data_IF_324934457774
#
_entry.id   IF_324934457774
#
_cell.length_a   1.000
_cell.length_b   1.000
_cell.length_c   1.000
_cell.angle_alpha   90.00
_cell.angle_beta   90.00
_cell.angle_gamma   90.00
#
_symmetry.space_group_name_H-M   'P 1'
#
loop_
_entity.id
_entity.type
_entity.pdbx_description
1 polymer ?
#
# COMPACT_ATOMS: atom_id res chain seq x y z
N UNK A 1 -31.37 -12.75 -11.27
CA UNK A 1 -31.64 -11.80 -11.48
C UNK A 1 -30.63 -11.63 -12.25
N UNK A 2 -30.06 -11.46 -13.60
CA UNK A 2 -28.92 -10.82 -13.76
C UNK A 2 -28.20 -9.46 -13.38
N UNK A 3 -27.54 -9.41 -12.62
CA UNK A 3 -26.93 -7.74 -12.07
C UNK A 3 -25.79 -7.11 -13.22
N UNK A 4 -25.98 -7.76 -14.15
CA UNK A 4 -25.26 -6.87 -15.51
C UNK A 4 -23.51 -6.78 -14.89
N UNK A 5 -23.26 -7.38 -14.01
CA UNK A 5 -21.93 -6.71 -13.45
C UNK A 5 -20.63 -7.30 -14.72
N UNK A 6 -19.78 -6.22 -15.14
CA UNK A 6 -19.02 -6.29 -16.44
C UNK A 6 -17.67 -5.99 -15.61
N UNK A 7 -17.76 -5.71 -14.42
CA UNK A 7 -15.96 -5.86 -13.62
C UNK A 7 -16.22 -5.63 -12.03
N UNK A 8 -14.68 -5.37 -11.73
CA UNK A 8 -14.65 -4.61 -10.24
C UNK A 8 -13.36 -4.25 -10.17
N UNK A 9 -12.88 -3.31 -9.05
CA UNK A 9 -11.57 -3.60 -8.47
C UNK A 9 -11.79 -3.56 -7.24
N UNK A 10 -11.00 -4.07 -6.42
CA UNK A 10 -11.30 -4.12 -5.08
C UNK A 10 -9.50 -3.40 -4.14
N UNK A 11 -9.50 -2.50 -3.60
CA UNK A 11 -8.80 -2.10 -2.21
C UNK A 11 -8.83 -2.50 -1.01
N UNK A 12 -7.44 -3.23 -0.57
CA UNK A 12 -7.36 -3.84 0.93
C UNK A 12 -6.80 -2.43 1.70
N UNK A 13 -7.38 -2.03 2.40
CA UNK A 13 -6.76 -0.51 3.53
C UNK A 13 -7.16 -1.44 4.75
N UNK A 14 -5.57 -1.69 5.59
CA UNK A 14 -5.55 -1.67 7.04
C UNK A 14 -5.03 -0.89 8.20
N UNK A 15 -5.73 -0.26 8.79
CA UNK A 15 -5.62 0.31 9.88
C UNK A 15 -5.31 -0.20 11.16
N UNK A 16 -4.38 0.74 12.08
CA UNK A 16 -4.65 0.06 13.65
C UNK A 16 -4.68 1.15 14.10
N UNK A 17 -5.70 0.85 15.09
CA UNK A 17 -6.71 1.85 16.02
C UNK A 17 -6.88 1.59 17.48
N UNK A 18 -7.66 2.32 18.38
CA UNK A 18 -7.41 1.73 19.89
C UNK A 18 -7.97 0.04 19.69
N UNK A 19 -9.10 -0.24 19.27
CA UNK A 19 -9.43 -1.62 19.31
C UNK A 19 -9.00 -2.54 18.36
N UNK A 20 -7.45 -2.49 18.13
CA UNK A 20 -7.05 -3.69 17.14
C UNK A 20 -6.86 -3.17 15.76
N UNK A 21 -6.57 -4.27 14.63
CA UNK A 21 -6.77 -4.30 13.41
C UNK A 21 -8.14 -3.68 12.99
N UNK A 22 -8.03 -3.23 12.05
CA UNK A 22 -9.54 -2.65 11.32
C UNK A 22 -8.97 -2.62 9.02
N UNK A 23 -9.09 -4.32 8.95
CA UNK A 23 -9.10 -3.97 7.46
C UNK A 23 -10.72 -3.99 6.90
N UNK A 24 -10.19 -3.10 6.20
CA UNK A 24 -11.38 -2.33 4.59
C UNK A 24 -11.25 -2.99 3.92
N UNK A 25 -12.15 -3.99 3.14
CA UNK A 25 -12.13 -3.65 1.68
C UNK A 25 -13.41 -2.70 0.94
N UNK A 26 -12.22 -1.96 0.16
CA UNK A 26 -13.24 -1.16 -0.52
C UNK A 26 -13.43 -1.23 -1.90
N UNK A 27 -14.79 -1.69 -2.64
CA UNK A 27 -14.83 -2.30 -4.14
C UNK A 27 -15.89 -1.75 -4.90
N UNK A 28 -15.16 -1.38 -6.13
CA UNK A 28 -16.12 -0.55 -6.99
C UNK A 28 -16.67 -1.69 -7.86
N UNK A 29 -17.67 -1.68 -8.23
CA UNK A 29 -18.50 -3.02 -8.61
C UNK A 29 -19.01 -2.07 -9.90
N UNK A 30 -18.91 -2.68 -11.29
CA UNK A 30 -19.73 -2.17 -12.78
C UNK A 30 -20.37 -2.86 -13.43
N UNK A 31 -21.72 -2.04 -13.45
CA UNK A 31 -22.57 -2.90 -14.12
C UNK A 31 -22.73 -1.85 -15.69
N UNK A 32 -23.34 -2.94 -16.36
CA UNK A 32 -23.99 -2.62 -17.52
C UNK A 32 -25.00 -1.66 -17.25
N UNK A 33 -25.91 -1.80 -16.50
CA UNK A 33 -27.34 -0.66 -16.49
C UNK A 33 -26.91 -0.01 -14.72
N UNK A 34 -27.60 1.12 -14.41
CA UNK A 34 -27.93 1.33 -12.72
C UNK A 34 -28.73 0.59 -12.41
N UNK A 35 -28.37 -0.33 -11.31
CA UNK A 35 -29.12 -0.92 -10.43
C UNK A 35 -30.65 -0.49 -10.13
N UNK A 36 -31.40 -0.66 -9.78
CA UNK A 36 -32.68 -0.46 -9.01
C UNK A 36 -32.79 -1.01 -7.64
N UNK A 37 -33.14 -0.24 -6.72
CA UNK A 37 -33.23 -0.48 -5.09
C UNK A 37 -33.33 -2.03 -4.90
N UNK A 38 -34.23 -2.86 -5.51
CA UNK A 38 -34.38 -4.27 -5.47
C UNK A 38 -33.34 -4.95 -5.77
N UNK A 39 -32.64 -4.75 -7.24
CA UNK A 39 -31.46 -5.17 -7.35
C UNK A 39 -30.25 -4.76 -6.08
N UNK A 40 -30.25 -3.84 -5.75
CA UNK A 40 -28.64 -3.73 -4.68
C UNK A 40 -29.85 -4.35 -3.58
N UNK A 41 -30.32 -4.54 -2.73
CA UNK A 41 -31.02 -5.49 -1.81
C UNK A 41 -30.76 -6.68 -2.05
N UNK A 42 -30.95 -7.18 -3.38
CA UNK A 42 -30.16 -8.70 -3.51
C UNK A 42 -28.95 -8.77 -3.40
N UNK A 43 -28.02 -7.43 -4.24
CA UNK A 43 -26.59 -7.95 -4.10
C UNK A 43 -25.94 -7.87 -2.46
N UNK A 44 -26.74 -6.92 -2.22
CA UNK A 44 -26.16 -6.47 -0.20
C UNK A 44 -26.51 -7.51 0.06
N UNK A 45 -27.91 -8.55 0.38
CA UNK A 45 -28.00 -9.45 1.27
C UNK A 45 -26.84 -10.82 0.50
N UNK A 46 -26.64 -10.93 -1.04
CA UNK A 46 -25.70 -11.83 -1.37
C UNK A 46 -24.51 -11.66 -0.62
N UNK A 47 -23.83 -10.39 -0.81
CA UNK A 47 -22.41 -10.22 -0.15
C UNK A 47 -22.38 -9.95 1.41
N UNK A 48 -23.36 -9.90 2.36
CA UNK A 48 -23.34 -9.70 3.51
C UNK A 48 -23.54 -11.29 3.98
N UNK A 49 -24.17 -11.90 3.42
CA UNK A 49 -24.24 -13.53 4.02
C UNK A 49 -22.73 -13.84 3.72
N UNK A 50 -21.97 -14.06 2.67
CA UNK A 50 -20.67 -14.21 2.67
C UNK A 50 -19.97 -13.92 3.14
N UNK A 51 -20.08 -12.37 3.32
CA UNK A 51 -18.75 -12.03 3.97
C UNK A 51 -19.25 -12.24 5.94
N UNK A 52 -20.09 -12.40 6.31
CA UNK A 52 -20.84 -12.87 7.58
C UNK A 52 -20.20 -14.33 7.92
N UNK A 53 -20.42 -15.26 7.02
CA UNK A 53 -19.68 -16.76 7.37
C UNK A 53 -17.84 -16.66 6.83
N UNK A 54 -17.48 -15.88 6.11
CA UNK A 54 -16.21 -15.90 6.26
C UNK A 54 -15.62 -15.24 7.56
N UNK A 55 -16.36 -14.51 8.14
CA UNK A 55 -15.60 -13.80 9.58
C UNK A 55 -16.10 -14.79 10.67
N UNK A 56 -16.97 -15.08 10.48
CA UNK A 56 -17.66 -16.38 11.37
C UNK A 56 -16.75 -17.87 11.43
N UNK A 57 -16.30 -18.07 10.10
CA UNK A 57 -15.37 -19.42 10.00
C UNK A 57 -14.24 -18.96 10.22
N UNK A 58 -13.88 -17.27 10.60
CA UNK A 58 -12.75 -17.13 10.79
C UNK A 58 -12.47 -16.83 12.81
N UNK A 59 -13.53 -17.17 13.28
CA UNK A 59 -13.60 -17.12 14.83
C UNK A 59 -14.03 -15.83 15.06
N UNK A 60 -14.57 -15.02 14.51
CA UNK A 60 -15.37 -13.48 15.09
C UNK A 60 -16.61 -13.50 15.00
N UNK A 61 -17.03 -12.45 15.73
CA UNK A 61 -18.55 -12.26 16.02
C UNK A 61 -19.15 -12.19 14.54
N UNK A 62 -20.21 -12.29 14.59
CA UNK A 62 -20.93 -11.68 12.69
C UNK A 62 -21.21 -10.25 12.81
N UNK A 63 -20.41 -9.80 11.10
CA UNK A 63 -20.51 -8.10 11.50
C UNK A 63 -21.94 -7.86 11.29
N UNK A 64 -21.83 -6.29 12.03
CA UNK A 64 -22.93 -5.91 11.81
C UNK A 64 -23.65 -5.56 11.18
N UNK A 65 -25.04 -5.66 10.58
CA UNK A 65 -25.69 -5.30 9.16
C UNK A 65 -25.43 -4.13 8.49
N UNK A 66 -25.69 -3.05 9.61
CA UNK A 66 -25.83 -1.62 9.04
C UNK A 66 -24.20 -1.31 8.77
N UNK A 67 -23.10 -1.70 9.43
CA UNK A 67 -21.49 -1.23 9.03
C UNK A 67 -20.67 -2.16 8.80
N UNK A 68 -21.07 -3.56 8.70
CA UNK A 68 -19.98 -4.36 8.34
C UNK A 68 -19.93 -4.29 6.67
N UNK A 69 -21.14 -3.96 5.69
CA UNK A 69 -21.19 -4.08 4.52
C UNK A 69 -22.41 -2.83 4.22
N UNK A 70 -21.90 -1.66 3.42
CA UNK A 70 -22.08 -0.90 3.33
C UNK A 70 -22.36 -0.32 1.44
N UNK A 71 -23.12 -0.56 1.06
CA UNK A 71 -23.47 -0.09 -0.85
C UNK A 71 -23.73 1.37 -0.73
N UNK A 72 -23.09 2.17 -1.52
CA UNK A 72 -23.60 3.22 -2.02
C UNK A 72 -23.10 3.34 -3.17
N UNK A 73 -24.15 4.76 -4.32
CA UNK A 73 -24.29 4.48 -5.51
C UNK A 73 -22.83 5.38 -6.02
N UNK A 74 -22.04 5.17 -6.92
CA UNK A 74 -21.03 5.53 -7.86
C UNK A 74 -20.45 7.10 -7.90
N UNK A 75 -21.63 7.60 -7.49
CA UNK A 75 -21.54 9.17 -7.39
C UNK A 75 -20.20 9.82 -6.94
N UNK A 76 -19.89 9.28 -6.05
CA UNK A 76 -18.05 9.58 -5.38
C UNK A 76 -17.24 8.54 -5.94
N UNK A 77 -17.34 7.52 -6.67
CA UNK A 77 -16.69 6.29 -6.95
C UNK A 77 -15.15 7.12 -7.83
N UNK A 78 -15.50 8.00 -8.21
CA UNK A 78 -14.80 8.87 -9.79
C UNK A 78 -13.21 9.16 -8.75
N UNK A 79 -13.89 10.01 -7.60
CA UNK A 79 -12.17 10.42 -6.20
C UNK A 79 -11.95 9.04 -5.73
N UNK A 80 -13.07 8.12 -6.08
CA UNK A 80 -12.46 6.44 -5.38
C UNK A 80 -11.51 5.66 -6.13
N UNK A 81 -11.92 6.03 -7.50
CA UNK A 81 -11.24 5.20 -8.71
C UNK A 81 -9.73 6.01 -8.43
N UNK A 82 -9.94 7.46 -8.55
CA UNK A 82 -8.63 7.99 -8.91
C UNK A 82 -7.87 8.15 -8.03
N UNK A 83 -8.16 7.73 -6.41
CA UNK A 83 -7.51 7.12 -4.90
C UNK A 83 -6.72 6.11 -5.34
N UNK A 84 -7.69 4.97 -5.67
CA UNK A 84 -7.04 3.91 -5.89
C UNK A 84 -6.37 3.36 -7.14
N UNK A 85 -6.32 4.13 -8.26
CA UNK A 85 -5.49 3.90 -9.42
C UNK A 85 -4.48 4.91 -9.75
N UNK A 86 -4.51 5.95 -9.35
CA UNK A 86 -3.47 7.09 -9.20
C UNK A 86 -2.21 6.98 -8.32
N UNK A 87 -3.23 7.14 -6.76
CA UNK A 87 -2.19 6.66 -5.75
C UNK A 87 -1.67 5.30 -5.49
N UNK A 88 -1.32 4.52 -6.76
CA UNK A 88 -0.97 3.05 -6.58
C UNK A 88 0.00 2.85 -5.45
N UNK A 89 0.09 2.01 -4.97
CA UNK A 89 0.85 1.48 -3.33
C UNK A 89 2.01 2.29 -3.01
N UNK A 90 2.98 2.64 -3.80
CA UNK A 90 3.84 3.57 -3.58
C UNK A 90 3.06 4.95 -3.28
N UNK A 91 2.18 5.66 -3.83
CA UNK A 91 2.37 6.92 -3.54
C UNK A 91 1.08 6.60 -2.30
N UNK A 92 0.70 5.89 -1.73
CA UNK A 92 0.23 5.38 -0.29
C UNK A 92 0.96 5.18 0.66
N UNK A 93 2.20 4.87 0.36
CA UNK A 93 3.10 4.73 1.24
C UNK A 93 4.43 5.82 1.05
N UNK A 94 4.16 7.10 0.07
CA UNK A 94 4.58 8.16 0.12
C UNK A 94 4.44 9.30 0.62
N UNK A 95 2.88 9.39 0.43
CA UNK A 95 2.15 9.90 1.32
C UNK A 95 1.84 9.96 2.60
N UNK A 96 2.95 9.50 3.36
CA UNK A 96 2.17 8.98 4.55
C UNK A 96 1.86 10.21 5.55
N UNK A 97 2.70 11.98 5.24
CA UNK A 97 1.89 12.83 6.07
C UNK A 97 0.96 13.32 5.37
N UNK A 98 0.02 13.15 4.40
CA UNK A 98 -1.20 13.78 4.19
C UNK A 98 -2.83 13.22 4.89
N UNK A 99 -2.62 11.75 5.21
CA UNK A 99 -3.25 10.96 5.66
C UNK A 99 -3.35 10.79 7.46
N UNK A 100 -3.37 11.78 8.40
CA UNK A 100 -3.84 11.49 9.67
C UNK A 100 -5.13 10.44 9.78
N UNK A 101 -4.53 9.47 10.13
CA UNK A 101 -6.03 8.94 10.76
C UNK A 101 -7.24 9.36 11.64
N UNK A 102 -8.12 9.53 10.85
CA UNK A 102 -9.48 10.25 12.18
C UNK A 102 -9.42 9.14 13.72
N UNK A 103 -9.53 9.73 14.42
CA UNK A 103 -9.78 9.42 15.91
C UNK A 103 -8.67 8.68 16.48
N UNK A 104 -7.34 9.36 16.32
CA UNK A 104 -6.21 8.65 16.19
C UNK A 104 -5.87 6.70 15.98
N UNK A 105 -6.62 6.67 14.98
CA UNK A 105 -6.01 5.32 13.99
C UNK A 105 -4.46 5.32 13.44
N UNK A 106 -3.67 4.95 13.59
CA UNK A 106 -2.46 4.68 12.56
C UNK A 106 -2.97 3.93 11.49
N UNK A 107 -2.27 4.14 9.96
CA UNK A 107 -1.76 3.98 8.69
C UNK A 107 -0.42 2.92 8.78
N UNK A 108 -0.29 1.90 8.33
CA UNK A 108 1.29 1.08 8.27
C UNK A 108 2.05 1.78 7.99
N UNK A 109 2.12 2.81 7.34
CA UNK A 109 3.05 3.53 6.59
C UNK A 109 3.57 4.63 8.32
N UNK A 110 2.72 5.24 8.60
CA UNK A 110 2.58 5.90 9.83
C UNK A 110 3.20 4.94 11.38
N UNK A 111 2.78 3.65 11.16
CA UNK A 111 3.75 2.91 12.11
C UNK A 111 5.01 2.38 12.16
N UNK A 112 5.44 2.40 10.34
CA UNK A 112 6.85 2.68 9.88
C UNK A 112 7.86 3.75 10.56
N UNK A 113 6.89 4.67 10.09
CA UNK A 113 7.42 6.26 10.24
C UNK A 113 8.00 6.51 12.01
N UNK A 114 6.85 5.99 12.76
CA UNK A 114 6.51 6.10 14.18
C UNK A 114 7.65 5.04 14.70
N UNK A 115 7.91 4.05 14.79
CA UNK A 115 9.21 2.67 14.46
C UNK A 115 10.40 3.48 14.15
N UNK A 116 10.91 3.92 13.12
CA UNK A 116 11.97 4.69 12.62
C UNK A 116 12.06 5.95 13.26
N UNK A 117 11.09 7.09 14.06
CA UNK A 117 11.49 8.10 14.72
C UNK A 117 11.77 7.81 16.21
N UNK A 118 11.08 6.63 16.87
CA UNK A 118 10.83 6.65 18.04
C UNK A 118 11.64 5.42 18.29
N UNK A 119 11.50 4.41 17.55
CA UNK A 119 12.01 3.06 18.17
C UNK A 119 11.35 2.16 19.07
N UNK A 120 9.92 2.60 19.11
CA UNK A 120 9.28 1.82 19.97
C UNK A 120 9.15 0.16 20.14
N UNK A 121 9.35 -0.26 21.26
CA UNK A 121 8.91 -1.91 20.91
C UNK A 121 7.52 -2.02 20.60
N UNK A 122 6.44 -1.46 20.77
CA UNK A 122 5.04 -1.52 20.39
C UNK A 122 4.75 -1.74 18.80
N UNK A 123 5.38 -0.26 18.49
CA UNK A 123 5.01 -0.31 16.87
C UNK A 123 6.23 -1.33 16.14
N UNK A 124 7.24 -2.17 17.01
CA UNK A 124 7.86 -2.98 16.28
C UNK A 124 6.92 -4.50 16.10
N UNK A 125 6.31 -4.65 17.14
CA UNK A 125 5.06 -5.49 17.55
C UNK A 125 4.44 -5.58 16.53
N UNK A 126 3.60 -4.71 16.30
CA UNK A 126 2.39 -4.06 15.20
C UNK A 126 3.17 -4.41 13.88
N UNK A 127 4.49 -4.11 13.49
CA UNK A 127 4.85 -4.17 12.37
C UNK A 127 5.01 -5.88 11.71
N UNK A 128 5.80 -6.31 13.36
CA UNK A 128 6.03 -7.85 13.19
C UNK A 128 4.32 -8.97 12.48
N UNK A 129 3.31 -8.18 13.60
CA UNK A 129 1.50 -8.93 13.72
C UNK A 129 1.42 -8.24 12.25
N UNK A 130 1.61 -7.63 11.92
CA UNK A 130 1.22 -6.87 10.08
C UNK A 130 1.89 -7.72 9.22
N UNK A 131 3.20 -7.91 9.21
CA UNK A 131 3.94 -8.98 8.18
C UNK A 131 3.53 -10.24 8.09
N UNK A 132 3.10 -10.52 9.32
CA UNK A 132 2.92 -11.94 9.59
C UNK A 132 1.02 -12.05 9.07
N UNK A 133 0.29 -11.48 9.65
CA UNK A 133 -0.98 -11.34 8.88
C UNK A 133 -1.69 -10.62 7.29
N UNK A 134 -0.29 -10.16 6.61
CA UNK A 134 -0.50 -9.90 5.81
C UNK A 134 0.28 -10.46 4.39
N UNK A 135 0.56 -11.70 4.85
CA UNK A 135 1.51 -12.49 3.78
C UNK A 135 0.66 -12.70 2.57
N UNK A 136 1.02 -12.22 1.70
CA UNK A 136 0.25 -13.03 0.11
C UNK A 136 -0.89 -12.19 0.08
N UNK A 137 -1.51 -10.99 0.81
CA UNK A 137 -2.60 -10.66 0.67
C UNK A 137 -2.40 -9.53 -0.44
N UNK A 138 -3.27 -9.01 -1.34
CA UNK A 138 -3.25 -8.43 -2.49
C UNK A 138 -3.93 -7.13 -2.02
N UNK A 139 -2.98 -6.25 -2.00
CA UNK A 139 -3.76 -5.01 -1.65
C UNK A 139 -4.79 -4.25 -2.70
N UNK A 140 -4.27 -4.42 -4.35
CA UNK A 140 -4.82 -3.88 -5.63
C UNK A 140 -5.42 -5.13 -6.09
N UNK A 141 -6.65 -5.38 -6.73
CA UNK A 141 -7.07 -6.54 -7.28
C UNK A 141 -8.27 -6.14 -8.54
N UNK A 142 -7.90 -6.31 -9.84
CA UNK A 142 -9.06 -5.90 -10.98
C UNK A 142 -9.49 -7.63 -11.16
N UNK A 143 -10.43 -7.41 -11.28
CA UNK A 143 -11.21 -8.71 -12.17
C UNK A 143 -10.41 -8.79 -13.33
N UNK A 144 -10.64 -10.02 -14.35
CA UNK A 144 -10.04 -10.50 -14.84
C UNK A 144 -10.06 -9.43 -16.39
N UNK A 145 -9.56 -9.12 -17.12
CA UNK A 145 -8.75 -8.53 -18.37
C UNK A 145 -9.79 -6.64 -18.17
N UNK A 146 -10.20 -6.27 -16.92
CA UNK A 146 -10.76 -5.06 -17.03
C UNK A 146 -10.43 -4.44 -17.02
N UNK A 147 -9.18 -4.19 -16.25
CA UNK A 147 -7.80 -2.96 -16.43
C UNK A 147 -7.54 -2.75 -17.93
N UNK A 148 -7.45 -3.80 -18.40
CA UNK A 148 -6.93 -4.00 -19.88
C UNK A 148 -8.04 -3.25 -20.97
N UNK A 149 -9.10 -3.44 -20.47
CA UNK A 149 -10.13 -2.83 -21.30
C UNK A 149 -10.83 -1.48 -21.35
N UNK A 150 -10.62 -0.96 -19.58
CA UNK A 150 -11.02 0.13 -19.31
C UNK A 150 -9.74 1.18 -18.98
N UNK A 151 -9.08 1.21 -18.59
CA UNK A 151 -8.07 1.52 -18.60
C UNK A 151 -6.64 1.95 -19.63
N UNK A 152 -6.52 3.23 -19.32
CA UNK A 152 -5.64 3.30 -20.82
C UNK A 152 -3.92 2.50 -20.36
N UNK A 153 -3.50 2.11 -21.31
CA UNK A 153 -1.88 1.67 -20.83
C UNK A 153 -1.48 2.45 -19.61
N UNK A 154 -0.65 1.87 -18.96
CA UNK A 154 0.23 2.79 -17.88
C UNK A 154 0.63 3.52 -18.35
N UNK A 155 0.78 4.57 -18.65
CA UNK A 155 1.82 5.85 -18.84
C UNK A 155 2.27 6.10 -17.48
N UNK A 156 3.85 5.15 -16.90
CA UNK A 156 4.67 5.29 -16.41
C UNK A 156 5.30 6.54 -16.55
N UNK A 157 5.16 6.82 -16.98
CA UNK A 157 5.81 8.89 -17.30
C UNK A 157 4.91 9.26 -17.22
N UNK A 158 3.74 9.47 -16.30
CA UNK A 158 3.22 10.48 -15.49
C UNK A 158 2.91 10.68 -14.40
N UNK A 159 3.59 11.69 -14.00
CA UNK A 159 4.07 12.31 -12.56
C UNK A 159 2.80 11.49 -11.57
N UNK A 160 3.16 11.01 -10.78
CA UNK A 160 2.36 10.41 -9.62
C UNK A 160 1.68 11.47 -9.02
N UNK A 161 0.70 12.53 -8.93
CA UNK A 161 0.70 13.57 -8.01
C UNK A 161 0.95 14.83 -8.85
N UNK A 162 -0.83 15.11 -9.01
CA UNK A 162 -0.93 16.72 -9.02
C UNK A 162 -1.71 17.01 -7.70
N UNK A 163 -0.97 17.34 -7.26
CA UNK A 163 -1.48 18.44 -5.83
C UNK A 163 -0.46 18.67 -4.96
N UNK A 164 0.18 19.48 -5.22
CA UNK A 164 1.29 21.00 -4.11
C UNK A 164 1.68 21.49 -4.89
N UNK A 165 1.39 22.92 -5.30
CA UNK A 165 2.01 23.83 -6.09
C UNK A 165 3.80 23.17 -6.35
N UNK A 166 4.04 22.97 -7.91
CA UNK A 166 5.04 22.43 -8.34
C UNK A 166 6.03 23.48 -8.08
N UNK A 167 5.79 24.62 -7.72
CA UNK A 167 6.73 25.72 -7.25
C UNK A 167 8.50 24.61 -6.14
N UNK A 168 7.75 23.88 -5.38
CA UNK A 168 8.11 23.55 -4.06
C UNK A 168 8.77 21.93 -3.94
N UNK A 169 8.73 20.94 -5.18
CA UNK A 169 9.30 19.79 -5.21
C UNK A 169 10.64 19.88 -5.83
N UNK A 170 11.94 19.32 -4.98
CA UNK A 170 13.15 19.45 -5.72
C UNK A 170 13.04 18.12 -6.06
N UNK A 171 13.33 18.29 -7.36
CA UNK A 171 14.21 16.32 -7.62
C UNK A 171 15.44 16.40 -7.25
N UNK A 172 15.93 15.55 -6.24
CA UNK A 172 17.00 15.38 -5.61
C UNK A 172 17.92 13.65 -6.30
N UNK A 173 17.01 12.85 -6.64
CA UNK A 173 18.17 11.51 -7.31
C UNK A 173 17.05 10.57 -8.69
N UNK A 174 17.22 9.97 -9.27
CA UNK A 174 16.38 8.96 -9.85
C UNK A 174 17.26 8.01 -10.15
N UNK A 175 17.01 6.67 -9.28
CA UNK A 175 17.62 5.15 -10.08
C UNK A 175 17.13 4.82 -11.25
N UNK A 176 17.53 3.67 -11.91
CA UNK A 176 17.16 2.72 -12.74
C UNK A 176 16.93 1.47 -12.15
N UNK A 177 16.00 0.72 -12.52
CA UNK A 177 15.95 -0.84 -11.86
C UNK A 177 16.88 -1.97 -11.62
N UNK A 178 18.04 -1.65 -12.54
CA UNK A 178 19.31 -1.97 -11.96
C UNK A 178 19.89 -1.75 -10.74
N UNK A 179 19.80 -0.28 -11.10
CA UNK A 179 20.70 0.74 -9.70
C UNK A 179 20.01 0.47 -8.31
N UNK A 180 19.07 -0.07 -8.20
CA UNK A 180 17.92 0.20 -7.06
C UNK A 180 18.23 -1.17 -6.75
N UNK A 181 18.14 -2.03 -7.71
CA UNK A 181 18.34 -3.80 -7.03
C UNK A 181 19.89 -4.17 -6.73
N UNK A 182 21.32 -3.21 -7.45
CA UNK A 182 22.57 -3.12 -6.55
C UNK A 182 22.31 -2.67 -5.09
N UNK A 183 22.12 -1.09 -5.04
CA UNK A 183 22.00 -0.55 -3.79
C UNK A 183 21.42 -2.02 -2.75
N UNK A 184 19.49 -2.15 -3.25
CA UNK A 184 19.15 -3.05 -2.02
C UNK A 184 19.60 -4.41 -1.82
N UNK A 185 20.42 -5.22 -2.64
CA UNK A 185 21.44 -5.80 -2.61
C UNK A 185 22.85 -6.04 -1.92
N UNK A 186 23.48 -4.58 -2.12
CA UNK A 186 24.75 -4.32 -0.84
C UNK A 186 23.96 -3.93 0.40
N UNK A 187 23.08 -2.99 0.50
CA UNK A 187 22.69 -2.95 1.70
C UNK A 187 20.99 -2.78 1.66
N UNK A 188 20.59 -3.86 2.50
CA UNK A 188 18.92 -4.17 1.88
C UNK A 188 18.23 -2.62 3.35
N UNK A 189 19.05 -1.51 3.91
CA UNK A 189 18.57 -0.82 4.86
C UNK A 189 18.60 0.27 3.86
N UNK A 190 19.05 0.58 2.53
CA UNK A 190 19.18 1.41 1.71
C UNK A 190 17.41 1.94 1.45
N UNK A 191 16.85 1.05 1.44
CA UNK A 191 15.24 0.60 0.91
C UNK A 191 14.47 1.83 2.07
N UNK A 192 15.10 2.35 3.22
CA UNK A 192 14.51 3.19 4.07
C UNK A 192 15.30 4.49 4.25
N UNK A 193 16.53 4.01 4.30
CA UNK A 193 17.71 5.16 4.68
C UNK A 193 17.39 6.40 3.33
N UNK A 194 17.38 5.99 2.50
CA UNK A 194 17.57 6.90 1.12
C UNK A 194 16.10 8.26 1.51
N UNK A 195 15.26 7.51 1.22
CA UNK A 195 13.96 8.27 1.69
C UNK A 195 13.78 9.15 2.55
N UNK A 196 14.75 8.43 3.65
CA UNK A 196 14.57 9.21 5.21
C UNK A 196 15.86 10.66 5.31
N UNK A 197 16.78 9.96 4.44
CA UNK A 197 17.77 11.11 4.79
C UNK A 197 17.02 12.17 3.41
N UNK A 198 16.18 11.77 2.19
CA UNK A 198 15.73 12.92 2.04
C UNK A 198 14.94 13.69 2.33
N UNK A 199 14.11 12.84 3.27
CA UNK A 199 13.14 13.62 3.88
C UNK A 199 13.39 14.79 5.29
N UNK A 200 14.68 14.46 5.54
CA UNK A 200 15.46 15.05 7.18
C UNK A 200 16.38 16.33 6.31
N UNK A 201 16.82 15.79 5.11
CA UNK A 201 18.30 16.68 4.76
C UNK A 201 18.46 16.93 3.47
N UNK A 202 17.67 16.77 2.92
CA UNK A 202 17.33 17.04 1.57
C UNK A 202 18.65 16.07 0.71
N UNK A 203 18.91 16.72 -0.39
CA UNK A 203 20.04 15.97 -1.56
C UNK A 203 21.19 15.71 -0.71
N UNK A 204 21.84 16.91 0.20
CA UNK A 204 23.18 16.22 1.02
C UNK A 204 22.93 15.08 2.00
N UNK A 205 21.42 14.84 2.14
CA UNK A 205 21.51 13.77 2.97
C UNK A 205 21.66 12.26 2.20
N UNK A 206 20.83 12.31 0.83
CA UNK A 206 21.15 11.52 -0.26
C UNK A 206 22.50 11.36 -0.43
N UNK A 207 22.87 12.42 -0.82
CA UNK A 207 24.60 11.81 -1.25
C UNK A 207 25.12 11.80 -0.48
N UNK A 208 25.33 12.06 1.03
CA UNK A 208 26.43 11.29 1.91
C UNK A 208 25.92 9.71 2.07
N UNK A 209 24.34 9.29 2.05
CA UNK A 209 24.37 7.70 2.28
C UNK A 209 25.08 7.29 0.52
N UNK A 210 25.03 7.73 -0.45
CA UNK A 210 25.38 7.21 -1.58
C UNK A 210 27.13 7.59 -1.61
N UNK A 211 27.12 8.48 -1.05
CA UNK A 211 29.07 8.33 -0.99
C UNK A 211 29.63 7.25 -0.25
N UNK A 212 28.75 7.13 0.86
CA UNK A 212 29.35 5.59 1.55
C UNK A 212 29.93 4.16 0.45
N UNK A 213 28.80 4.28 -0.56
CA UNK A 213 28.99 3.26 -1.43
C UNK A 213 29.65 3.33 -3.16
N UNK A 214 30.25 4.85 -2.59
CA UNK A 214 31.21 5.17 -4.34
C UNK A 214 29.92 5.05 -5.78
N UNK A 215 28.66 5.49 -4.89
CA UNK A 215 28.13 5.13 -5.95
C UNK A 215 27.65 6.59 -6.94
N UNK A 216 27.37 6.34 -8.26
CA UNK A 216 27.56 7.32 -8.96
C UNK A 216 26.10 7.29 -9.58
N UNK A 217 25.06 8.28 -9.50
CA UNK A 217 23.67 8.06 -10.32
C UNK A 217 23.95 8.24 -10.94
N UNK A 218 25.19 9.00 -12.02
CA UNK A 218 25.04 8.68 -13.29
C UNK A 218 25.35 7.63 -14.28
N UNK A 219 26.18 6.78 -13.56
CA UNK A 219 26.65 5.44 -14.09
C UNK A 219 26.76 4.38 -13.63
N UNK A 220 25.95 3.70 -13.79
CA UNK A 220 25.51 2.06 -13.42
C UNK A 220 27.35 1.39 -12.78
N UNK A 221 27.86 1.11 -12.05
CA UNK A 221 29.07 0.67 -11.36
C UNK A 221 29.06 -0.59 -12.21
N UNK A 222 29.94 -0.79 -13.16
CA UNK A 222 30.20 -2.06 -13.68
C UNK A 222 30.79 -3.23 -11.98
N UNK A 223 29.81 -3.89 -12.35
CA UNK A 223 29.97 -4.91 -10.90
C UNK A 223 31.45 -5.38 -10.65
N UNK A 224 32.21 -5.20 -9.95
CA UNK A 224 33.63 -5.41 -10.38
C UNK A 224 33.93 -6.37 -8.16
N UNK A 225 33.00 -5.65 -7.40
CA UNK A 225 33.38 -5.94 -5.88
C UNK A 225 31.97 -6.74 -5.91
N UNK A 226 32.41 -8.66 -5.45
CA UNK A 226 31.15 -9.05 -5.41
C UNK A 226 30.46 -8.27 -3.64
N UNK A 227 29.20 -8.81 -3.46
CA UNK A 227 28.31 -8.15 -2.07
C UNK A 227 29.45 -8.36 -1.16
N UNK A 228 29.21 -7.75 0.23
CA UNK A 228 30.13 -8.31 1.03
C UNK A 228 29.25 -10.15 1.34
N UNK A 229 29.54 -11.25 1.95
CA UNK A 229 28.86 -12.10 2.39
C UNK A 229 28.25 -11.69 3.82
N UNK A 230 27.03 -11.03 3.68
CA UNK A 230 25.63 -11.33 4.61
C UNK A 230 25.92 -12.52 5.73
N UNK A 231 26.21 -12.72 6.84
CA UNK A 231 26.29 -13.50 7.72
C UNK A 231 24.53 -13.58 7.60
N UNK A 232 24.00 -15.13 7.06
CA UNK A 232 22.44 -14.71 7.38
C UNK A 232 21.87 -14.54 8.82
N UNK A 233 21.08 -13.76 8.98
CA UNK A 233 20.32 -13.59 10.06
C UNK A 233 20.51 -14.92 10.88
N UNK A 234 20.88 -14.71 12.51
CA UNK A 234 20.33 -15.56 13.49
C UNK A 234 19.27 -16.49 13.41
N UNK A 235 19.16 -17.57 12.61
CA UNK A 235 17.82 -18.28 13.18
C UNK A 235 17.47 -18.68 14.59
N UNK A 236 16.28 -17.68 14.92
CA UNK A 236 15.93 -17.86 16.10
C UNK A 236 15.85 -19.35 16.06
N UNK A 237 16.13 -20.02 17.61
CA UNK A 237 16.59 -21.32 17.28
C UNK A 237 14.98 -21.67 18.28
N UNK A 238 14.49 -22.52 17.95
CA UNK A 238 13.06 -22.78 18.41
C UNK A 238 13.43 -23.66 19.66
N UNK A 239 14.12 -23.25 21.22
CA UNK A 239 13.99 -23.78 22.54
C UNK A 239 12.59 -24.90 22.33
N UNK A 240 13.20 -26.27 22.56
CA UNK A 240 12.12 -27.37 22.28
C UNK A 240 11.91 -27.18 24.02
#
# INVERSE_FOLDING_TARGET
HDLGIIGWVRALEVTHGWFGWHPHLHILLFTRHPLSQAQIDVLWQFLYERWSEAIVAAGYRSPHPKHGLVISHGKDAGHYVTKICNQGLAAEISQTDSKKGRLASRTVPQVIDDWGDYGRQSDKELLEEWLVGMRGARHLTWSRGFRKQYLPAEQLDHPLAQDSDPSTAEFICQFTGQQTDFLIQYDPTLRWRIPEAAKKHGRPGVMAELVIFNFDCRNVPASTRPPPQVKPWPRVGTSK
#
